data_IF_768175168058
#
_entry.id   IF_768175168058
#
_cell.length_a   1.000
_cell.length_b   1.000
_cell.length_c   1.000
_cell.angle_alpha   90.00
_cell.angle_beta   90.00
_cell.angle_gamma   90.00
#
_symmetry.space_group_name_H-M   'P 1'
#
loop_
_entity.id
_entity.type
_entity.pdbx_description
1 polymer ?
#
# COMPACT_ATOMS: atom_id res chain seq x y z
N UNK A 1 -21.11 -11.85 31.11
CA UNK A 1 -21.04 -12.54 30.48
C UNK A 1 -19.37 -12.55 29.73
N UNK A 2 -18.91 -13.12 30.21
CA UNK A 2 -17.12 -13.08 29.11
C UNK A 2 -17.60 -13.05 27.60
N UNK A 3 -17.70 -11.96 26.55
CA UNK A 3 -17.96 -12.26 24.89
C UNK A 3 -16.38 -13.32 24.64
N UNK A 4 -16.98 -14.13 24.23
CA UNK A 4 -16.03 -15.14 23.10
C UNK A 4 -15.93 -14.64 22.03
N UNK A 5 -15.02 -13.56 21.93
CA UNK A 5 -14.30 -13.07 20.49
C UNK A 5 -14.27 -14.37 19.40
N UNK A 6 -14.77 -14.33 18.79
CA UNK A 6 -14.47 -15.68 17.41
C UNK A 6 -14.29 -15.02 16.01
N UNK A 7 -13.64 -13.67 15.52
CA UNK A 7 -13.07 -13.31 14.49
C UNK A 7 -12.70 -12.23 14.74
N UNK A 8 -11.58 -11.71 14.16
CA UNK A 8 -10.06 -10.95 14.33
C UNK A 8 -9.88 -10.58 12.96
N UNK A 9 -10.29 -8.97 12.89
CA UNK A 9 -10.61 -8.47 11.46
C UNK A 9 -8.85 -7.40 11.50
N UNK A 10 -7.97 -7.64 10.93
CA UNK A 10 -6.74 -7.02 10.57
C UNK A 10 -7.20 -5.69 9.51
N UNK A 11 -6.26 -4.84 9.48
CA UNK A 11 -5.69 -4.10 8.55
C UNK A 11 -4.49 -4.68 8.10
N UNK A 12 -4.11 -4.62 7.01
CA UNK A 12 -3.14 -4.84 6.40
C UNK A 12 -1.87 -4.30 6.30
N UNK A 13 -1.72 -2.91 5.29
CA UNK A 13 -0.84 -2.09 5.72
C UNK A 13 -0.64 -0.98 6.65
N UNK A 14 0.38 -0.84 7.04
CA UNK A 14 1.20 -0.33 8.25
C UNK A 14 0.82 -1.33 9.86
N UNK A 15 -0.01 -2.21 9.49
CA UNK A 15 -0.21 -3.61 10.64
C UNK A 15 0.22 -4.71 10.48
N UNK A 16 0.35 -5.56 9.30
CA UNK A 16 0.96 -6.62 9.37
C UNK A 16 2.08 -6.33 7.99
N UNK A 17 1.70 -5.63 6.91
CA UNK A 17 2.54 -5.57 5.36
C UNK A 17 3.59 -4.40 5.98
N UNK A 18 4.40 -4.42 6.24
CA UNK A 18 5.39 -2.85 6.24
C UNK A 18 5.58 -2.10 5.00
N UNK A 19 4.26 -1.15 4.88
CA UNK A 19 3.95 -0.66 3.72
C UNK A 19 5.02 0.74 3.39
N UNK A 20 5.71 1.40 4.02
CA UNK A 20 6.81 2.30 4.43
C UNK A 20 7.98 1.72 3.92
N UNK A 21 8.41 0.17 4.26
CA UNK A 21 9.70 -0.14 3.51
C UNK A 21 9.51 -0.55 2.20
N UNK A 22 8.11 -1.03 1.99
CA UNK A 22 8.02 -2.02 0.72
C UNK A 22 7.48 -0.87 -0.29
N UNK A 23 7.50 0.06 -0.06
CA UNK A 23 7.25 1.53 -0.85
C UNK A 23 8.58 2.29 -1.22
N UNK A 24 9.06 2.19 -0.35
CA UNK A 24 10.54 2.73 -0.55
C UNK A 24 11.34 1.71 -1.34
N UNK A 25 11.30 0.59 -1.31
CA UNK A 25 12.24 -0.13 -2.37
C UNK A 25 11.20 0.18 -3.42
N UNK A 26 9.85 -0.13 -3.78
CA UNK A 26 8.60 0.04 -5.09
C UNK A 26 9.91 1.46 -5.30
N UNK A 27 9.96 2.80 -5.01
CA UNK A 27 10.05 3.93 -5.60
C UNK A 27 11.42 3.95 -6.09
N UNK A 28 12.22 3.18 -5.17
CA UNK A 28 13.66 3.14 -5.37
C UNK A 28 13.83 2.84 -6.70
N UNK A 29 13.45 1.26 -7.14
CA UNK A 29 13.21 0.29 -8.23
C UNK A 29 12.76 0.91 -9.29
N UNK A 30 11.48 2.08 -9.42
CA UNK A 30 10.89 2.08 -10.88
C UNK A 30 11.26 4.14 -10.97
N UNK A 31 12.08 4.47 -10.19
CA UNK A 31 12.72 5.72 -10.16
C UNK A 31 14.15 5.26 -10.96
N UNK A 32 14.65 4.18 -11.02
CA UNK A 32 15.99 3.91 -11.25
C UNK A 32 16.29 3.04 -12.72
N UNK A 33 14.54 2.62 -13.23
CA UNK A 33 14.28 1.82 -14.22
C UNK A 33 13.88 3.45 -15.30
N UNK A 34 13.42 4.43 -14.78
CA UNK A 34 13.10 5.00 -15.79
C UNK A 34 14.09 6.25 -15.64
N UNK A 35 15.28 5.64 -15.21
CA UNK A 35 16.52 7.10 -15.39
C UNK A 35 16.37 8.01 -14.46
N UNK A 36 15.05 8.43 -13.68
CA UNK A 36 15.01 9.19 -12.73
C UNK A 36 16.03 9.51 -11.24
N UNK A 37 16.76 10.20 -11.57
CA UNK A 37 18.38 10.96 -10.40
C UNK A 37 17.80 11.66 -9.82
N UNK A 38 16.70 11.13 -8.42
CA UNK A 38 16.46 11.57 -7.29
C UNK A 38 16.68 10.77 -5.99
N UNK A 39 17.21 11.84 -5.08
CA UNK A 39 17.72 11.00 -3.72
C UNK A 39 16.48 9.96 -3.14
N UNK A 40 16.46 9.11 -2.69
CA UNK A 40 15.44 8.34 -2.27
C UNK A 40 14.64 9.13 -1.36
N UNK A 41 15.56 9.34 -0.01
CA UNK A 41 14.98 10.01 0.89
C UNK A 41 14.73 11.34 0.96
N UNK A 42 15.01 12.39 -0.34
CA UNK A 42 14.44 13.29 -0.23
C UNK A 42 13.35 13.45 -1.42
N UNK A 43 12.89 12.17 -1.74
CA UNK A 43 11.67 11.66 -2.63
C UNK A 43 10.62 12.05 -2.23
N UNK A 44 11.27 10.44 -0.84
CA UNK A 44 10.06 10.32 0.08
C UNK A 44 9.65 11.62 1.20
N UNK A 45 10.68 12.12 1.07
CA UNK A 45 10.30 13.37 2.89
C UNK A 45 9.17 14.15 2.20
N UNK A 46 9.42 13.99 0.58
CA UNK A 46 8.07 15.32 -0.10
C UNK A 46 7.18 14.41 -0.74
N UNK A 47 7.40 13.15 -0.52
CA UNK A 47 5.99 12.34 -1.56
C UNK A 47 5.09 11.77 -0.24
N UNK A 48 5.53 11.61 1.17
CA UNK A 48 5.11 11.02 2.28
C UNK A 48 3.52 12.03 2.25
N UNK A 49 3.92 13.34 2.76
CA UNK A 49 2.50 14.16 3.21
C UNK A 49 1.94 14.22 1.95
N UNK A 50 2.50 13.67 0.89
CA UNK A 50 1.15 14.49 -0.12
C UNK A 50 0.84 13.35 -0.40
N UNK A 51 1.13 12.09 -0.62
CA UNK A 51 0.43 10.49 -0.52
C UNK A 51 -0.58 10.98 0.23
N UNK A 52 -0.72 11.34 1.91
CA UNK A 52 -1.27 11.01 2.62
C UNK A 52 -2.31 11.89 2.66
N UNK A 53 -1.96 13.27 2.04
CA UNK A 53 -3.24 14.30 1.67
C UNK A 53 -4.38 13.54 0.69
N UNK A 54 -3.77 12.81 -0.81
CA UNK A 54 -4.78 12.05 -1.81
C UNK A 54 -5.26 11.25 -1.26
N UNK A 55 -4.94 10.06 -0.04
CA UNK A 55 -5.28 9.33 0.30
C UNK A 55 -6.49 9.50 1.15
N UNK A 56 -6.74 10.92 1.79
CA UNK A 56 -7.63 11.34 2.60
C UNK A 56 -8.75 11.70 1.64
N UNK A 57 -8.12 12.74 0.87
CA UNK A 57 -9.22 13.42 -0.46
C UNK A 57 -9.71 11.64 -0.89
N UNK A 58 -8.92 10.70 -1.43
CA UNK A 58 -10.07 9.66 -1.91
C UNK A 58 -10.83 8.68 -1.08
N UNK A 59 -10.53 8.23 0.62
CA UNK A 59 -11.26 8.06 1.47
C UNK A 59 -12.77 9.05 1.12
N UNK A 60 -12.34 10.54 1.19
CA UNK A 60 -13.88 11.51 1.31
C UNK A 60 -14.14 11.27 0.25
N UNK A 61 -14.15 10.51 -0.60
CA UNK A 61 -14.59 11.02 -2.36
C UNK A 61 -15.07 11.76 -2.72
N UNK A 62 -13.81 12.37 -2.62
CA UNK A 62 -13.43 13.96 -3.08
C UNK A 62 -12.26 13.58 -4.89
N UNK A 63 -11.75 12.82 -4.97
CA UNK A 63 -11.14 12.37 -5.43
C UNK A 63 -11.50 10.67 -6.68
N UNK A 64 -11.29 10.55 -7.56
CA UNK A 64 -10.86 9.07 -8.09
C UNK A 64 -9.29 8.65 -7.50
N UNK A 65 -9.70 6.83 -7.90
CA UNK A 65 -8.21 6.44 -7.99
C UNK A 65 -7.18 6.91 -8.77
N UNK A 66 -7.72 7.50 -9.83
CA UNK A 66 -6.77 7.79 -11.02
C UNK A 66 -6.29 9.05 -10.80
N UNK A 67 -7.34 10.02 -10.06
CA UNK A 67 -6.53 11.10 -9.61
C UNK A 67 -5.68 11.00 -8.52
N UNK A 68 -5.72 10.29 -7.51
CA UNK A 68 -5.03 9.67 -6.33
C UNK A 68 -3.44 9.21 -6.79
N UNK A 69 -4.01 8.71 -7.39
CA UNK A 69 -2.35 7.50 -8.25
C UNK A 69 -1.57 8.53 -9.29
N UNK A 70 -1.75 9.52 -10.18
CA UNK A 70 -1.56 10.14 -10.77
C UNK A 70 -1.18 11.67 -10.10
N UNK A 71 -2.19 11.80 -9.65
CA UNK A 71 -1.71 13.38 -8.50
C UNK A 71 -0.49 13.54 -7.55
N UNK A 72 -0.55 12.78 -6.57
CA UNK A 72 0.49 12.34 -5.44
C UNK A 72 2.21 12.12 -6.05
N UNK A 73 1.96 11.69 -7.40
CA UNK A 73 3.21 11.69 -7.76
C UNK A 73 3.80 12.88 -8.56
N UNK A 74 2.76 13.82 -9.41
CA UNK A 74 2.85 14.82 -10.12
C UNK A 74 3.23 16.13 -9.46
N UNK A 75 2.28 16.08 -7.97
CA UNK A 75 2.46 16.94 -7.13
C UNK A 75 3.70 16.90 -6.28
N UNK A 76 4.26 15.57 -6.02
CA UNK A 76 5.75 15.09 -5.66
C UNK A 76 6.80 15.79 -6.00
N UNK A 77 6.92 15.66 -7.84
CA UNK A 77 7.86 16.33 -8.51
C UNK A 77 7.42 17.55 -8.93
N UNK A 78 6.68 18.19 -8.95
CA UNK A 78 6.25 20.06 -8.62
C UNK A 78 6.73 20.49 -7.48
N UNK A 79 6.40 19.49 -6.16
CA UNK A 79 7.61 20.17 -4.92
C UNK A 79 9.29 20.14 -4.86
N UNK A 80 9.43 19.09 -5.86
CA UNK A 80 10.89 19.11 -6.06
C UNK A 80 11.53 19.68 -7.25
N UNK A 81 11.22 21.07 -7.59
CA UNK A 81 11.18 21.45 -8.71
C UNK A 81 12.00 20.77 -9.50
N UNK A 82 11.02 19.42 -10.13
CA UNK A 82 11.51 18.92 -11.25
C UNK A 82 10.49 18.19 -12.17
N UNK A 83 10.64 18.88 -13.21
CA UNK A 83 10.17 19.03 -14.68
C UNK A 83 9.98 17.79 -15.24
N UNK A 84 8.86 16.82 -14.82
CA UNK A 84 9.24 15.35 -15.37
C UNK A 84 7.85 15.45 -16.39
N UNK A 85 7.66 15.07 -17.47
CA UNK A 85 6.48 14.89 -18.55
C UNK A 85 5.18 13.94 -17.91
N UNK A 86 4.16 14.55 -18.13
CA UNK A 86 2.40 13.55 -17.83
C UNK A 86 3.01 12.37 -18.09
N UNK A 87 3.70 11.70 -19.36
CA UNK A 87 3.84 10.48 -19.65
C UNK A 87 4.79 9.50 -18.86
N UNK A 88 5.68 10.53 -18.51
CA UNK A 88 6.62 9.70 -17.71
C UNK A 88 6.05 9.30 -16.05
N UNK A 89 4.96 10.33 -15.60
CA UNK A 89 4.36 10.34 -14.24
C UNK A 89 3.37 9.19 -14.43
N UNK A 90 2.35 8.88 -15.45
CA UNK A 90 1.49 8.11 -15.50
C UNK A 90 2.62 6.72 -15.70
N UNK A 91 3.53 6.18 -16.49
CA UNK A 91 4.39 5.18 -16.51
C UNK A 91 4.99 4.93 -14.94
N UNK A 92 5.56 6.06 -13.85
CA UNK A 92 5.97 5.39 -12.79
C UNK A 92 4.31 5.13 -11.44
N UNK A 93 3.52 5.75 -12.16
CA UNK A 93 2.27 5.45 -11.59
C UNK A 93 1.78 3.99 -11.85
N UNK A 94 2.18 3.32 -12.87
CA UNK A 94 1.68 2.37 -13.41
C UNK A 94 2.64 1.22 -13.00
N UNK A 95 3.81 1.39 -12.78
CA UNK A 95 5.14 0.43 -12.63
C UNK A 95 4.97 0.45 -10.96
N UNK A 96 4.79 1.72 -10.18
CA UNK A 96 4.88 1.51 -8.82
C UNK A 96 3.44 0.29 -8.62
N UNK A 97 1.85 0.76 -8.86
CA UNK A 97 1.23 -0.45 -8.71
C UNK A 97 1.79 -1.86 -9.19
N UNK A 98 2.19 -1.68 -10.09
CA UNK A 98 2.72 -3.06 -10.64
C UNK A 98 4.15 -4.12 -9.99
N UNK A 99 4.65 -2.96 -8.93
CA UNK A 99 5.87 -3.36 -8.98
C UNK A 99 5.55 -3.48 -6.82
N UNK A 100 4.42 -2.81 -6.74
CA UNK A 100 4.40 -2.75 -4.92
C UNK A 100 4.62 -3.71 -4.10
N UNK A 101 3.91 -5.20 -5.00
CA UNK A 101 4.07 -6.72 -4.07
C UNK A 101 4.74 -7.25 -4.53
N UNK A 102 5.87 -6.95 -5.18
CA UNK A 102 7.12 -7.61 -5.28
C UNK A 102 7.99 -7.22 -4.76
N UNK A 103 8.04 -6.57 -3.42
CA UNK A 103 8.63 -6.59 -2.03
C UNK A 103 7.53 -6.90 -0.79
N UNK A 104 8.45 -7.89 -0.20
CA UNK A 104 7.09 -8.36 0.77
C UNK A 104 7.76 -8.36 2.21
N UNK A 105 8.29 -6.96 2.91
CA UNK A 105 8.45 -7.01 4.13
C UNK A 105 7.37 -6.65 4.85
N UNK A 106 7.84 -7.49 6.42
CA UNK A 106 6.08 -7.76 7.35
C UNK A 106 6.78 -6.81 8.34
N UNK A 107 5.71 -6.38 9.04
CA UNK A 107 6.27 -5.62 10.13
C UNK A 107 6.64 -6.89 11.53
N UNK A 108 7.36 -6.53 12.33
CA UNK A 108 8.45 -7.18 13.08
C UNK A 108 7.25 -8.42 14.07
N UNK A 109 7.32 -9.94 14.02
CA UNK A 109 6.74 -9.85 15.04
C UNK A 109 4.76 -11.16 14.09
N UNK A 110 4.80 -10.18 12.92
CA UNK A 110 3.51 -10.74 12.72
C UNK A 110 3.04 -12.10 12.17
N UNK A 111 4.17 -12.72 12.01
CA UNK A 111 4.45 -14.19 11.60
C UNK A 111 3.92 -14.89 13.07
N UNK A 112 4.85 -14.79 13.92
CA UNK A 112 4.27 -15.41 15.05
C UNK A 112 2.96 -15.05 15.95
N UNK A 113 2.44 -13.47 15.71
CA UNK A 113 1.23 -12.98 16.36
C UNK A 113 0.43 -13.86 15.44
N UNK A 114 0.59 -14.37 14.13
CA UNK A 114 -0.79 -14.61 12.70
C UNK A 114 -0.97 -16.16 13.21
N UNK A 115 0.08 -16.99 13.76
CA UNK A 115 0.33 -18.59 13.84
C UNK A 115 -0.64 -18.44 15.32
N UNK A 116 0.01 -17.28 16.15
CA UNK A 116 -0.39 -17.74 17.72
C UNK A 116 -2.33 -17.35 17.94
N UNK A 117 -2.85 -16.45 17.09
CA UNK A 117 -4.20 -15.92 16.87
C UNK A 117 -4.48 -16.96 15.82
N UNK A 118 -4.43 -17.81 14.84
CA UNK A 118 -4.79 -18.67 13.83
C UNK A 118 -5.64 -20.06 14.24
N UNK A 119 -4.81 -20.60 15.55
CA UNK A 119 -5.50 -21.41 16.41
C UNK A 119 -6.31 -21.38 17.44
N UNK A 120 -6.64 -19.95 17.61
CA UNK A 120 -8.11 -19.16 18.47
C UNK A 120 -9.34 -18.98 18.01
N UNK A 121 -8.71 -18.25 16.70
CA UNK A 121 -10.32 -17.07 16.13
C UNK A 121 -9.82 -17.54 14.49
N UNK A 122 -10.61 -16.97 14.16
CA UNK A 122 -10.87 -16.90 12.63
C UNK A 122 -10.00 -15.29 12.31
N UNK A 123 -9.66 -15.66 11.35
CA UNK A 123 -8.85 -14.30 10.71
C UNK A 123 -9.25 -13.69 9.96
N UNK A 124 -9.74 -12.05 9.64
CA UNK A 124 -9.90 -12.12 8.30
C UNK A 124 -9.17 -10.49 7.90
N UNK A 125 -9.31 -10.13 6.79
CA UNK A 125 -8.22 -8.68 6.15
C UNK A 125 -9.64 -7.79 5.79
N UNK A 126 -9.30 -6.27 6.56
CA UNK A 126 -9.98 -5.51 5.76
C UNK A 126 -9.46 -4.47 5.84
N UNK A 127 -9.40 -3.48 4.14
CA UNK A 127 -8.28 -2.67 3.87
C UNK A 127 -8.91 -1.69 2.62
N UNK A 128 -8.33 -0.86 2.88
CA UNK A 128 -8.47 0.38 1.92
C UNK A 128 -7.69 0.32 0.30
N UNK A 129 -6.95 -0.57 0.45
CA UNK A 129 -6.09 -0.70 -0.07
C UNK A 129 -6.68 -1.22 -1.96
N UNK A 130 -5.80 -1.00 -3.08
CA UNK A 130 -6.25 -1.18 -4.71
C UNK A 130 -6.44 -3.19 -4.48
N UNK A 131 -7.67 -3.75 -4.60
CA UNK A 131 -7.78 -4.96 -4.93
C UNK A 131 -6.67 -5.79 -5.68
N UNK A 132 -6.56 -5.15 -6.72
CA UNK A 132 -4.90 -5.62 -7.88
C UNK A 132 -4.00 -5.76 -7.22
N UNK A 133 -3.56 -5.14 -5.44
CA UNK A 133 -2.48 -5.22 -5.13
C UNK A 133 -2.29 -6.11 -3.70
N UNK A 134 -3.63 -5.94 -3.13
CA UNK A 134 -3.78 -6.58 -1.74
C UNK A 134 -4.00 -8.25 -1.96
N UNK A 135 -4.20 -8.86 -2.61
CA UNK A 135 -3.92 -9.94 -2.65
C UNK A 135 -3.02 -10.44 -3.10
N UNK A 136 -2.11 -9.90 -3.79
CA UNK A 136 -0.73 -10.32 -4.18
C UNK A 136 0.37 -9.93 -3.05
N UNK A 137 0.33 -9.00 -2.51
CA UNK A 137 0.90 -8.57 -1.00
C UNK A 137 0.95 -9.82 -0.34
N UNK A 138 -0.23 -10.24 0.42
CA UNK A 138 -0.55 -11.72 1.37
C UNK A 138 -0.18 -13.20 0.36
N UNK A 139 0.03 -12.95 -0.71
CA UNK A 139 0.61 -14.11 -1.41
C UNK A 139 2.12 -13.79 -1.50
N UNK A 140 2.24 -13.34 -1.84
CA UNK A 140 3.66 -12.87 -2.08
C UNK A 140 4.82 -12.94 -0.90
N UNK A 141 4.19 -12.49 0.78
CA UNK A 141 4.67 -12.30 2.14
C UNK A 141 4.27 -13.56 2.44
N UNK A 142 3.57 -14.52 1.61
CA UNK A 142 3.07 -15.70 2.41
C UNK A 142 2.53 -16.00 3.83
N UNK A 143 1.65 -15.19 3.55
CA UNK A 143 0.76 -14.84 5.00
C UNK A 143 -0.86 -14.72 4.83
N UNK A 144 -1.46 -15.11 3.00
CA UNK A 144 -2.28 -15.38 2.97
C UNK A 144 -3.08 -16.62 3.21
N UNK A 145 -2.61 -17.50 3.59
CA UNK A 145 -3.28 -18.84 4.03
C UNK A 145 -3.73 -18.81 5.75
N UNK A 146 -3.47 -17.60 6.45
CA UNK A 146 -3.53 -17.39 8.00
C UNK A 146 -5.74 -16.99 7.53
N UNK A 147 -5.45 -16.05 6.50
CA UNK A 147 -6.92 -15.30 6.80
C UNK A 147 -7.94 -15.89 5.55
N UNK A 148 -9.21 -15.99 6.40
CA UNK A 148 -11.04 -16.64 5.72
C UNK A 148 -11.37 -15.92 4.62
N UNK A 149 -10.94 -14.81 5.44
CA UNK A 149 -11.61 -13.77 4.19
C UNK A 149 -10.83 -12.86 4.14
N UNK A 150 -10.81 -11.62 2.88
CA UNK A 150 -10.11 -10.70 2.56
C UNK A 150 -11.19 -9.50 2.21
N UNK A 151 -11.37 -8.45 2.86
CA UNK A 151 -12.68 -7.50 2.02
C UNK A 151 -11.79 -6.27 2.03
N UNK A 152 -12.16 -5.44 0.86
CA UNK A 152 -11.93 -4.33 1.00
C UNK A 152 -12.63 -3.21 0.38
N UNK A 153 -12.43 -1.82 0.11
CA UNK A 153 -13.71 -1.00 0.24
C UNK A 153 -13.92 -1.28 -0.89
N UNK A 154 -13.45 -1.13 -2.43
CA UNK A 154 -13.92 -1.33 -3.71
C UNK A 154 -15.02 -2.29 -3.31
N UNK A 155 -14.83 -3.73 -2.83
CA UNK A 155 -15.91 -4.53 -2.68
C UNK A 155 -16.99 -4.36 -2.16
N UNK A 156 -17.20 -3.59 -1.09
CA UNK A 156 -18.34 -3.10 0.00
C UNK A 156 -18.89 -1.76 -0.94
N UNK A 157 -18.86 -1.70 -2.20
CA UNK A 157 -19.80 -0.65 -3.05
C UNK A 157 -19.14 1.01 -2.82
N UNK A 158 -18.14 0.89 -2.30
CA UNK A 158 -18.17 2.32 -1.56
C UNK A 158 -16.12 2.67 -2.43
#
# INVERSE_FOLDING_TARGET
MNKKFKNIFFDLDHTLWDFDKNSKHTFKKILTENQINIDIDVFLKTYIPINTNYWKLYRENNISKDKLRYGRLSDTFKALDRDVSTKIIYKLSDDYIKYLSSFNFLIDETIPILKYLNSRYKLHIITNGFQEVQNLKLINSGIDHFFKTITNSEMAGV
#
